data_IF_263362361384
#
_entry.id   IF_263362361384
#
_cell.length_a   1.000
_cell.length_b   1.000
_cell.length_c   1.000
_cell.angle_alpha   90.00
_cell.angle_beta   90.00
_cell.angle_gamma   90.00
#
_symmetry.space_group_name_H-M   'P 1'
#
loop_
_entity.id
_entity.type
_entity.pdbx_description
1 polymer ?
#
# COMPACT_ATOMS: atom_id res chain seq x y z
N UNK A 1 16.25 -0.97 -27.56
CA UNK A 1 14.65 -1.07 -27.54
C UNK A 1 14.62 -2.02 -27.17
N UNK A 2 14.56 -3.37 -28.02
CA UNK A 2 14.81 -5.01 -27.51
C UNK A 2 14.63 -5.59 -26.54
N UNK A 3 15.92 -4.65 -25.59
CA UNK A 3 16.38 -6.02 -24.55
C UNK A 3 15.53 -5.09 -23.28
N UNK A 4 14.79 -4.39 -23.72
CA UNK A 4 13.74 -3.77 -22.35
C UNK A 4 12.55 -4.51 -22.28
N UNK A 5 11.99 -4.80 -23.50
CA UNK A 5 11.01 -5.54 -23.50
C UNK A 5 11.05 -7.09 -23.66
N UNK A 6 12.16 -7.83 -23.62
CA UNK A 6 12.72 -9.10 -22.82
C UNK A 6 12.67 -8.95 -21.57
N UNK A 7 13.60 -8.15 -20.80
CA UNK A 7 13.79 -8.02 -19.36
C UNK A 7 12.14 -8.15 -18.26
N UNK A 8 11.24 -7.04 -19.00
CA UNK A 8 10.07 -7.21 -18.68
C UNK A 8 9.21 -8.42 -18.80
N UNK A 9 9.06 -9.18 -19.96
CA UNK A 9 8.47 -9.95 -20.23
C UNK A 9 8.90 -11.45 -19.80
N UNK A 10 10.46 -11.36 -19.25
CA UNK A 10 10.70 -12.68 -18.47
C UNK A 10 10.40 -12.43 -16.66
N UNK A 11 10.69 -11.33 -16.22
CA UNK A 11 10.00 -11.31 -14.90
C UNK A 11 9.04 -11.22 -14.55
N UNK A 12 7.84 -10.86 -15.38
CA UNK A 12 6.65 -11.34 -15.61
C UNK A 12 6.26 -12.72 -15.27
N UNK A 13 6.79 -13.56 -16.63
CA UNK A 13 7.03 -14.84 -16.34
C UNK A 13 6.83 -15.48 -15.01
N UNK A 14 8.73 -15.28 -14.50
CA UNK A 14 8.89 -15.67 -13.13
C UNK A 14 7.97 -15.10 -11.75
N UNK A 15 7.68 -14.45 -12.18
CA UNK A 15 5.92 -13.91 -10.54
C UNK A 15 5.41 -14.90 -11.15
N UNK A 16 4.72 -14.61 -12.29
CA UNK A 16 3.26 -15.86 -12.31
C UNK A 16 3.43 -17.42 -11.80
N UNK A 17 4.71 -17.51 -11.68
CA UNK A 17 4.86 -19.14 -11.67
C UNK A 17 5.45 -19.07 -9.89
N UNK A 18 5.99 -18.46 -9.24
CA UNK A 18 5.66 -17.40 -8.07
C UNK A 18 4.03 -17.69 -6.67
N UNK A 19 3.22 -16.93 -7.71
CA UNK A 19 2.07 -16.32 -6.92
C UNK A 19 1.15 -18.00 -7.35
N UNK A 20 1.51 -18.90 -8.46
CA UNK A 20 0.37 -19.94 -8.89
C UNK A 20 0.90 -21.25 -7.45
N UNK A 21 1.75 -20.89 -6.67
CA UNK A 21 2.60 -22.08 -5.88
C UNK A 21 2.29 -21.39 -4.13
N UNK A 22 1.43 -20.16 -3.91
CA UNK A 22 0.98 -20.25 -2.62
C UNK A 22 -0.46 -20.16 -2.49
N UNK A 23 -0.77 -21.01 -1.77
CA UNK A 23 -2.92 -21.15 -1.21
C UNK A 23 -2.90 -20.29 -0.28
N UNK A 24 -3.69 -19.00 -0.99
CA UNK A 24 -3.59 -17.79 -0.02
C UNK A 24 -5.08 -17.87 1.05
N UNK A 25 -5.16 -17.11 2.01
CA UNK A 25 -6.67 -17.42 2.92
C UNK A 25 -7.61 -16.03 1.59
N UNK A 26 -8.82 -16.96 1.67
CA UNK A 26 -10.16 -16.79 1.25
C UNK A 26 -10.44 -15.07 1.20
N UNK A 27 -9.54 -14.14 1.70
CA UNK A 27 -10.12 -13.04 1.84
C UNK A 27 -9.00 -11.89 1.64
N UNK A 28 -8.19 -11.58 1.32
CA UNK A 28 -7.23 -10.58 1.08
C UNK A 28 -6.84 -10.43 -0.68
N UNK A 29 -6.50 -8.81 -0.74
CA UNK A 29 -6.00 -8.71 -2.09
C UNK A 29 -4.68 -9.55 -2.91
N UNK A 30 -5.25 -10.27 -3.77
CA UNK A 30 -4.11 -10.69 -4.55
C UNK A 30 -3.87 -10.57 -6.04
N UNK A 31 -2.72 -9.16 -5.83
CA UNK A 31 -2.69 -8.16 -7.11
C UNK A 31 -1.85 -8.93 -7.70
N UNK A 32 -1.92 -9.01 -9.20
CA UNK A 32 -0.81 -9.62 -10.59
C UNK A 32 -0.36 -8.07 -10.57
N UNK A 33 1.07 -8.45 -11.72
CA UNK A 33 1.88 -7.30 -12.68
C UNK A 33 0.85 -6.69 -13.48
N UNK A 34 -0.48 -7.96 -14.21
CA UNK A 34 -1.27 -7.06 -15.44
C UNK A 34 -2.27 -6.25 -14.56
N UNK A 35 -2.30 -6.04 -13.15
CA UNK A 35 -3.20 -5.13 -12.42
C UNK A 35 -2.83 -3.78 -11.77
N UNK A 36 -1.26 -3.79 -12.52
CA UNK A 36 -0.87 -2.35 -12.01
C UNK A 36 -0.45 -1.79 -13.17
N UNK A 37 -1.07 -0.67 -13.76
CA UNK A 37 -1.35 0.39 -14.55
C UNK A 37 -0.11 1.03 -14.23
N UNK A 38 0.33 1.95 -15.38
CA UNK A 38 1.66 2.78 -15.41
C UNK A 38 1.76 4.05 -16.06
N UNK A 39 1.19 5.50 -15.50
CA UNK A 39 1.13 6.84 -16.38
C UNK A 39 1.99 7.69 -16.10
N UNK A 40 2.74 8.32 -16.76
CA UNK A 40 3.02 9.68 -16.47
C UNK A 40 2.58 10.44 -16.50
N UNK A 41 2.94 11.39 -15.85
CA UNK A 41 2.51 12.98 -15.32
C UNK A 41 2.69 13.68 -15.85
N UNK A 42 2.03 14.56 -16.18
CA UNK A 42 2.22 15.98 -16.94
C UNK A 42 3.42 16.65 -16.60
N UNK A 43 3.49 17.22 -15.92
CA UNK A 43 4.53 17.76 -15.10
C UNK A 43 6.15 16.98 -15.57
N UNK A 44 5.92 15.64 -15.81
CA UNK A 44 6.75 14.75 -16.27
C UNK A 44 8.08 14.59 -14.97
N UNK A 45 7.82 14.84 -13.88
CA UNK A 45 8.63 14.33 -13.10
C UNK A 45 8.74 12.86 -12.04
N UNK A 46 7.35 12.57 -12.40
CA UNK A 46 6.69 11.25 -11.65
C UNK A 46 5.85 10.22 -12.36
N UNK A 47 5.47 9.18 -12.16
CA UNK A 47 5.00 8.70 -12.52
C UNK A 47 3.84 8.34 -11.25
N UNK A 48 2.48 8.39 -12.08
CA UNK A 48 1.35 7.91 -11.29
C UNK A 48 1.08 6.02 -11.77
N UNK A 49 0.86 5.09 -10.20
CA UNK A 49 0.60 3.99 -10.72
C UNK A 49 -0.91 3.83 -10.16
N UNK A 50 -1.76 3.23 -11.16
CA UNK A 50 -3.19 3.19 -10.75
C UNK A 50 -3.38 1.76 -10.53
N UNK A 51 -4.38 0.68 -10.08
CA UNK A 51 -4.90 -0.31 -9.77
C UNK A 51 -5.84 -0.42 -10.94
N UNK A 52 -5.59 -1.63 -11.75
CA UNK A 52 -6.63 -1.60 -12.89
C UNK A 52 -7.89 -1.60 -11.92
N UNK A 53 -8.63 -1.22 -13.36
CA UNK A 53 -10.30 -1.61 -13.02
C UNK A 53 -10.76 -3.03 -13.06
N UNK A 54 -9.96 -4.06 -13.13
CA UNK A 54 -10.16 -5.33 -13.42
C UNK A 54 -10.55 -5.99 -11.96
N UNK A 55 -9.53 -5.17 -10.95
CA UNK A 55 -9.68 -5.57 -9.54
C UNK A 55 -10.54 -4.71 -9.14
N UNK A 56 -11.96 -5.56 -8.18
CA UNK A 56 -13.42 -4.82 -8.02
C UNK A 56 -12.38 -4.38 -6.36
N UNK A 57 -11.96 -5.13 -5.79
CA UNK A 57 -11.39 -4.67 -3.85
C UNK A 57 -10.43 -4.84 -3.85
N UNK A 58 -9.72 -4.07 -2.59
CA UNK A 58 -8.33 -3.98 -2.29
C UNK A 58 -8.75 -3.75 -0.79
N UNK A 59 -7.92 -5.13 -0.48
CA UNK A 59 -8.34 -5.39 0.95
C UNK A 59 -6.59 -4.88 1.80
N UNK A 60 -6.98 -3.54 2.78
CA UNK A 60 -6.34 -2.52 3.19
C UNK A 60 -6.48 -2.57 5.05
N UNK A 61 -5.51 -3.18 5.66
CA UNK A 61 -5.68 -2.70 7.27
C UNK A 61 -7.34 -3.65 7.20
N UNK A 62 -7.36 -5.16 6.98
CA UNK A 62 -8.13 -5.72 6.71
C UNK A 62 -9.61 -5.27 6.56
N UNK A 63 -9.69 -4.19 5.86
CA UNK A 63 -11.27 -3.74 5.27
C UNK A 63 -11.26 -3.96 3.55
N UNK A 64 -12.04 -4.39 3.35
CA UNK A 64 -12.80 -4.33 2.11
C UNK A 64 -13.00 -2.64 1.14
N UNK A 65 -12.27 -2.42 0.22
CA UNK A 65 -12.18 -1.39 -0.30
C UNK A 65 -12.85 -1.22 -1.81
N UNK A 66 -13.84 -0.68 -2.44
CA UNK A 66 -13.71 -0.53 -3.50
C UNK A 66 -12.48 0.18 -4.37
N UNK A 67 -12.13 -0.77 -5.62
CA UNK A 67 -10.59 -0.34 -5.94
C UNK A 67 -10.94 1.54 -6.44
N UNK A 68 -12.37 1.81 -6.73
CA UNK A 68 -12.85 3.24 -6.97
C UNK A 68 -12.61 4.47 -5.83
N UNK A 69 -12.93 3.83 -4.44
CA UNK A 69 -13.35 5.22 -3.30
C UNK A 69 -11.89 4.85 -2.40
N UNK A 70 -10.91 4.33 -2.87
CA UNK A 70 -9.69 4.78 -2.62
C UNK A 70 -8.69 5.77 -3.26
N UNK A 71 -8.07 6.49 -2.81
CA UNK A 71 -7.08 7.61 -3.94
C UNK A 71 -6.15 6.94 -3.61
N UNK A 72 -5.84 6.26 -4.46
CA UNK A 72 -4.60 5.22 -4.09
C UNK A 72 -3.46 6.19 -4.77
N UNK A 73 -3.14 7.04 -4.62
CA UNK A 73 -1.94 8.14 -5.28
C UNK A 73 -0.38 7.02 -5.07
N UNK A 74 0.28 6.63 -6.04
CA UNK A 74 1.29 5.89 -6.03
C UNK A 74 2.36 6.60 -6.97
N UNK A 75 3.31 7.12 -6.38
CA UNK A 75 3.97 8.07 -7.25
C UNK A 75 6.01 7.30 -7.20
N UNK A 76 6.23 7.58 -8.43
CA UNK A 76 7.94 7.09 -8.38
C UNK A 76 8.40 8.29 -9.21
N UNK A 77 9.51 8.01 -9.36
CA UNK A 77 10.70 9.38 -9.36
C UNK A 77 10.97 8.36 -11.00
N UNK A 78 11.08 9.93 -11.76
CA UNK A 78 11.82 9.57 -13.14
C UNK A 78 13.15 8.90 -12.96
N UNK A 79 13.86 8.91 -12.07
CA UNK A 79 15.08 8.77 -11.99
C UNK A 79 15.22 7.51 -12.10
N UNK A 80 14.42 6.39 -11.11
CA UNK A 80 13.97 5.41 -11.20
C UNK A 80 13.93 4.54 -12.59
N UNK A 81 12.95 5.33 -13.46
CA UNK A 81 12.34 4.48 -14.76
C UNK A 81 13.60 4.10 -15.74
N UNK A 82 14.72 4.83 -15.49
CA UNK A 82 16.00 4.17 -16.30
C UNK A 82 16.06 2.89 -16.17
N UNK A 83 15.90 2.49 -15.07
CA UNK A 83 15.34 0.74 -14.84
C UNK A 83 14.42 0.74 -14.38
N UNK A 84 12.89 1.21 -14.96
CA UNK A 84 11.75 0.12 -14.09
C UNK A 84 12.15 -1.42 -14.36
N UNK A 85 12.99 -1.98 -13.40
CA UNK A 85 12.73 -3.21 -12.99
C UNK A 85 12.19 -3.58 -12.17
N UNK A 86 11.49 -5.15 -12.80
CA UNK A 86 10.57 -5.96 -12.24
C UNK A 86 10.49 -5.68 -10.68
N UNK A 87 11.51 -5.40 -9.75
CA UNK A 87 11.54 -5.64 -8.31
C UNK A 87 10.98 -4.56 -7.85
N UNK A 88 10.66 -3.33 -8.28
CA UNK A 88 9.59 -2.23 -7.91
C UNK A 88 8.43 -2.56 -7.84
N UNK A 89 7.35 -2.83 -9.08
CA UNK A 89 6.36 -3.23 -9.16
C UNK A 89 6.07 -4.72 -8.11
N UNK A 90 7.39 -5.79 -8.08
CA UNK A 90 6.96 -6.78 -6.90
C UNK A 90 6.92 -6.11 -5.66
N UNK A 91 7.75 -5.50 -4.90
CA UNK A 91 7.90 -4.71 -3.95
C UNK A 91 6.00 -3.72 -3.72
N UNK A 92 5.62 -2.89 -4.36
CA UNK A 92 4.67 -2.62 -4.74
C UNK A 92 3.73 -3.75 -4.14
N UNK A 93 3.56 -4.94 -5.45
CA UNK A 93 2.54 -5.37 -4.85
C UNK A 93 2.89 -6.09 -3.44
N UNK A 94 3.77 -6.53 -3.04
CA UNK A 94 4.10 -7.34 -1.85
C UNK A 94 3.42 -6.54 -0.59
N UNK A 95 3.78 -5.19 -0.67
CA UNK A 95 3.44 -3.79 -0.08
C UNK A 95 1.83 -3.90 0.43
N UNK A 96 1.05 -3.59 -0.69
CA UNK A 96 -0.43 -3.84 -0.24
C UNK A 96 -0.73 -5.07 -0.06
N UNK A 97 0.11 -6.08 -0.47
CA UNK A 97 -0.77 -7.55 0.27
C UNK A 97 -0.32 -7.80 1.56
N UNK A 98 0.86 -6.88 2.41
CA UNK A 98 1.26 -6.68 3.70
C UNK A 98 0.13 -5.50 4.73
N UNK A 99 -0.39 -4.65 3.63
CA UNK A 99 -0.94 -3.78 4.30
C UNK A 99 -2.55 -4.70 4.74
N UNK A 100 -2.74 -5.56 3.74
CA UNK A 100 -3.98 -6.07 3.84
C UNK A 100 -4.12 -7.18 5.66
N UNK A 101 -2.88 -7.56 5.77
CA UNK A 101 -3.03 -7.79 7.15
C UNK A 101 -2.48 -7.18 8.44
N UNK A 102 -2.18 -6.04 8.23
CA UNK A 102 -1.51 -5.28 9.24
C UNK A 102 -2.16 -5.22 10.55
N UNK A 103 -3.77 -5.49 10.90
CA UNK A 103 -4.21 -5.29 11.68
C UNK A 103 -3.59 -5.67 13.10
N UNK A 104 -2.86 -6.42 13.49
CA UNK A 104 -2.25 -7.22 14.64
C UNK A 104 -1.48 -6.20 15.01
N UNK A 105 -0.46 -5.68 14.00
CA UNK A 105 1.01 -4.88 13.92
C UNK A 105 0.12 -3.55 14.09
N UNK A 106 -0.43 -2.58 13.33
CA UNK A 106 -1.15 -1.60 13.94
C UNK A 106 -1.78 -1.57 15.73
N UNK A 107 -2.41 -2.71 15.70
CA UNK A 107 -2.61 -2.58 17.13
C UNK A 107 -1.71 -2.57 18.54
N UNK A 108 -0.87 -3.10 18.03
CA UNK A 108 0.22 -3.62 18.90
C UNK A 108 1.47 -2.45 18.81
N UNK A 109 1.35 -1.69 17.90
CA UNK A 109 2.50 -0.68 17.58
C UNK A 109 1.44 0.55 18.27
N UNK A 110 0.32 1.05 18.07
CA UNK A 110 -0.75 2.00 18.58
C UNK A 110 -0.43 1.41 19.80
N UNK A 111 -0.80 0.59 20.69
CA UNK A 111 -0.64 0.39 21.86
C UNK A 111 0.78 0.61 22.91
N UNK A 112 1.61 0.18 22.08
CA UNK A 112 3.42 0.52 22.23
C UNK A 112 3.83 1.89 22.20
N UNK A 113 3.56 2.52 21.28
CA UNK A 113 3.87 4.08 20.88
C UNK A 113 3.30 4.35 22.28
N UNK A 114 3.74 5.97 22.11
CA UNK A 114 3.94 7.59 22.85
C UNK A 114 3.70 8.24 21.95
N UNK A 115 2.21 8.74 22.07
CA UNK A 115 2.24 10.17 21.61
C UNK A 115 0.95 10.84 21.79
N UNK A 116 0.71 12.26 21.28
CA UNK A 116 -0.14 13.08 21.76
C UNK A 116 -1.35 12.54 21.32
N UNK A 117 -2.70 12.93 22.70
CA UNK A 117 -4.10 12.83 21.91
C UNK A 117 -4.55 11.21 22.02
N UNK A 118 -3.49 10.39 22.40
CA UNK A 118 -3.59 9.15 22.19
C UNK A 118 -4.81 8.46 22.95
N UNK A 119 -6.09 7.53 22.45
CA UNK A 119 -6.58 6.32 23.79
C UNK A 119 -5.79 5.86 24.09
N UNK A 120 -6.39 5.01 25.60
CA UNK A 120 -5.72 4.23 26.44
C UNK A 120 -6.30 2.90 25.99
N UNK A 121 -5.33 2.17 25.79
CA UNK A 121 -5.41 0.92 25.16
C UNK A 121 -6.32 0.36 24.50
N UNK A 122 -6.03 0.29 23.39
CA UNK A 122 -6.63 -0.41 22.17
C UNK A 122 -6.80 -1.83 22.24
N UNK A 123 -8.42 -1.79 21.09
CA UNK A 123 -7.88 -3.44 20.47
C UNK A 123 -9.18 -3.34 19.02
N UNK A 124 -9.64 -4.63 19.39
CA UNK A 124 -10.58 -4.87 18.12
C UNK A 124 -11.71 -3.91 17.54
N UNK A 125 -12.20 -3.14 19.09
CA UNK A 125 -13.37 -2.81 18.52
C UNK A 125 -13.56 -1.05 18.30
N UNK A 126 -11.68 -0.56 18.75
CA UNK A 126 -11.45 0.20 17.77
C UNK A 126 -11.04 0.37 16.56
N UNK A 127 -10.17 -0.40 16.38
CA UNK A 127 -9.46 -0.91 15.04
C UNK A 127 -10.88 -1.11 14.07
N UNK A 128 -12.08 -1.48 14.44
CA UNK A 128 -12.81 -1.95 13.90
C UNK A 128 -14.11 -0.57 13.63
N UNK A 129 -13.55 0.51 14.22
CA UNK A 129 -13.90 1.78 14.22
C UNK A 129 -13.24 2.57 13.52
N UNK A 130 -12.11 2.18 12.87
CA UNK A 130 -11.59 3.10 11.88
C UNK A 130 -12.16 3.14 10.67
N UNK A 131 -11.78 3.91 9.59
CA UNK A 131 -12.43 3.80 8.51
C UNK A 131 -11.26 4.59 7.59
N UNK A 132 -10.85 3.77 6.46
CA UNK A 132 -9.80 4.30 5.47
C UNK A 132 -10.36 5.21 4.75
N UNK A 133 -9.63 6.55 5.56
CA UNK A 133 -9.99 8.17 4.05
C UNK A 133 -8.67 8.01 3.31
N UNK A 134 -7.46 7.89 3.55
CA UNK A 134 -6.44 7.90 2.08
C UNK A 134 -5.40 6.99 2.72
N UNK A 135 -5.03 6.42 1.46
CA UNK A 135 -3.69 5.46 1.40
C UNK A 135 -2.72 6.53 0.01
N UNK A 136 -1.61 6.64 0.57
CA UNK A 136 -0.50 7.18 0.32
C UNK A 136 0.39 6.00 -0.10
N UNK A 137 1.03 5.96 -1.32
CA UNK A 137 2.74 5.16 -1.68
C UNK A 137 3.65 5.71 -2.21
N UNK A 138 4.83 5.94 -1.64
CA UNK A 138 5.98 6.61 -2.66
C UNK A 138 6.93 5.20 -2.44
N UNK A 139 7.38 5.68 -4.11
CA UNK A 139 8.97 4.67 -4.12
C UNK A 139 9.74 6.18 -4.10
N UNK A 140 10.62 6.27 -3.23
CA UNK A 140 12.06 6.89 -3.23
C UNK A 140 13.21 6.34 -4.15
N UNK A 141 13.86 7.60 -4.09
CA UNK A 141 15.60 6.86 -5.60
C UNK A 141 15.83 6.07 -5.11
N UNK A 142 15.87 5.56 -3.34
CA UNK A 142 16.94 4.54 -3.10
C UNK A 142 15.94 2.95 -3.05
N UNK A 143 14.65 3.11 -3.53
CA UNK A 143 13.73 2.03 -3.59
C UNK A 143 13.21 1.96 -2.58
N UNK A 144 12.97 2.28 -1.61
CA UNK A 144 12.31 2.61 -0.23
C UNK A 144 10.84 2.77 -0.45
N UNK A 145 9.63 2.23 -0.41
CA UNK A 145 8.17 2.16 -0.13
C UNK A 145 7.91 2.99 1.32
N UNK A 146 7.45 4.09 0.78
CA UNK A 146 7.25 4.87 1.76
C UNK A 146 5.81 4.89 1.69
N UNK A 147 4.84 4.42 3.17
CA UNK A 147 3.36 4.86 2.96
C UNK A 147 2.35 5.46 3.51
N UNK A 148 1.50 6.14 3.78
CA UNK A 148 1.02 6.75 4.77
C UNK A 148 -0.30 6.44 4.48
N UNK A 149 -1.09 5.68 6.14
CA UNK A 149 -3.08 5.47 5.77
C UNK A 149 -3.37 6.80 6.49
N UNK A 150 -4.29 7.40 6.41
CA UNK A 150 -5.01 8.05 7.21
C UNK A 150 -6.45 7.20 7.19
N UNK A 151 -6.78 7.22 8.86
CA UNK A 151 -8.58 6.36 8.89
C UNK A 151 -8.80 7.76 9.96
N UNK A 152 -10.22 7.85 10.02
CA UNK A 152 -11.42 8.08 10.46
C UNK A 152 -11.59 7.46 12.08
N UNK A 153 -11.39 7.92 12.81
CA UNK A 153 -11.47 7.14 14.24
C UNK A 153 -12.84 7.59 14.61
N UNK A 154 -13.88 6.85 14.48
CA UNK A 154 -15.42 6.34 14.96
C UNK A 154 -15.44 6.93 16.34
N UNK A 155 -14.64 6.62 17.68
CA UNK A 155 -14.48 6.35 18.90
C UNK A 155 -14.00 8.00 19.57
N UNK A 156 -13.19 8.55 18.17
CA UNK A 156 -12.92 10.01 18.77
C UNK A 156 -13.89 10.94 18.20
N UNK A 157 -14.84 10.90 17.29
CA UNK A 157 -16.07 11.29 16.39
C UNK A 157 -15.30 11.99 15.17
N UNK A 158 -15.13 10.78 14.58
CA UNK A 158 -14.36 10.81 13.21
C UNK A 158 -13.00 11.57 13.19
N UNK A 159 -12.21 12.12 13.91
CA UNK A 159 -10.91 12.94 14.37
C UNK A 159 -9.92 11.85 13.10
N UNK A 160 -9.14 12.22 12.38
CA UNK A 160 -7.96 11.26 11.66
C UNK A 160 -7.30 11.53 12.46
N UNK A 161 -6.79 10.32 12.40
CA UNK A 161 -5.41 8.71 12.54
C UNK A 161 -4.68 8.84 11.22
N UNK A 162 -3.00 9.35 11.11
CA UNK A 162 -2.05 9.10 10.44
C UNK A 162 -1.37 8.02 10.87
N UNK A 163 -1.31 6.99 10.39
CA UNK A 163 0.30 5.89 10.14
C UNK A 163 1.37 5.87 8.75
N UNK A 164 2.59 6.28 9.37
CA UNK A 164 3.33 6.32 8.43
C UNK A 164 4.31 4.79 8.44
N UNK A 165 4.79 4.24 7.07
CA UNK A 165 5.65 3.25 6.89
C UNK A 165 6.45 3.15 6.09
N UNK A 166 7.63 3.10 6.74
CA UNK A 166 8.71 2.66 5.60
C UNK A 166 9.26 1.29 5.67
N UNK A 167 8.96 0.20 4.56
CA UNK A 167 9.23 -0.83 3.91
C UNK A 167 8.92 -1.86 4.98
N UNK A 168 7.67 -1.81 5.18
CA UNK A 168 7.23 -2.64 5.79
C UNK A 168 6.87 -2.65 7.48
N UNK A 169 7.44 -1.92 7.71
CA UNK A 169 7.42 -1.38 9.16
C UNK A 169 7.00 -0.26 9.80
N UNK A 170 6.23 0.05 10.65
CA UNK A 170 5.34 0.98 11.33
C UNK A 170 6.49 2.00 11.86
N UNK A 171 6.82 3.41 11.48
CA UNK A 171 7.33 4.09 11.95
C UNK A 171 6.84 5.11 12.49
N UNK A 172 5.35 5.62 12.49
CA UNK A 172 5.42 6.84 13.34
C UNK A 172 3.34 6.24 13.19
N UNK A 173 2.76 7.06 14.55
CA UNK A 173 1.37 7.42 14.49
C UNK A 173 1.15 8.49 14.99
N UNK A 174 0.31 9.54 14.59
CA UNK A 174 -0.10 10.42 14.94
C UNK A 174 -1.89 11.29 14.71
N UNK A 175 -2.56 12.12 15.93
CA UNK A 175 -3.66 12.58 15.32
C UNK A 175 -3.90 13.44 14.44
N UNK A 176 -4.27 13.82 13.34
CA UNK A 176 -4.82 15.00 12.91
C UNK A 176 -5.48 16.04 13.41
N UNK A 177 -4.67 17.13 13.54
CA UNK A 177 -5.42 18.23 14.44
C UNK A 177 -6.91 19.06 13.47
#
# INVERSE_FOLDING_TARGET
>A
MENRTHIFNTAKAEFKESKASEQSPENLTQLYWDDILISEQEDGDCFEITISDTVKHIVIANKNLENKELNVSIFVSKDLQKNIEADWVYKLINQIEWLGNIKNELIDFYNGSDFDNKLDKVGKVWFDGLEIMDLYIHIENDETIVTEITFSDYLRNDIGISFSFKDQIIEDVEYGC
#
